data_IF_965122572688
#
_entry.id   IF_965122572688
#
_cell.length_a   1.000
_cell.length_b   1.000
_cell.length_c   1.000
_cell.angle_alpha   90.00
_cell.angle_beta   90.00
_cell.angle_gamma   90.00
#
_symmetry.space_group_name_H-M   'P 1'
#
loop_
_entity.id
_entity.type
_entity.pdbx_description
1 polymer ?
#
# COMPACT_ATOMS: atom_id res chain seq x y z
N UNK A 1 18.39 13.72 45.50
CA UNK A 1 16.65 12.85 44.66
C UNK A 1 16.98 12.62 43.50
N UNK A 2 17.11 11.63 42.87
CA UNK A 2 16.76 11.14 41.54
C UNK A 2 15.32 10.88 41.40
N UNK A 3 14.47 11.76 40.55
CA UNK A 3 13.13 11.38 40.64
C UNK A 3 13.13 10.45 38.94
N UNK A 4 12.92 9.43 39.13
CA UNK A 4 12.43 8.27 38.21
C UNK A 4 11.14 8.61 37.42
N UNK A 5 11.14 9.51 36.11
CA UNK A 5 9.60 9.28 35.72
C UNK A 5 9.88 8.07 34.64
N UNK A 6 8.53 7.13 35.05
CA UNK A 6 8.18 5.99 34.50
C UNK A 6 7.28 6.60 33.33
N UNK A 7 8.28 6.54 32.04
CA UNK A 7 7.45 6.27 30.70
C UNK A 7 6.30 5.51 30.61
N UNK A 8 5.33 5.50 30.57
CA UNK A 8 4.37 4.61 29.94
C UNK A 8 4.27 4.35 28.52
N UNK A 9 4.81 3.08 27.98
CA UNK A 9 4.71 2.94 26.32
C UNK A 9 3.19 3.06 25.94
N UNK A 10 2.17 3.77 25.34
CA UNK A 10 0.84 3.27 25.05
C UNK A 10 1.29 2.98 23.33
N UNK A 11 1.09 1.75 24.19
CA UNK A 11 0.90 0.91 22.64
C UNK A 11 0.03 1.61 21.65
N UNK A 12 0.49 1.82 20.87
CA UNK A 12 -0.90 2.70 19.62
C UNK A 12 -0.93 1.45 18.22
N UNK A 13 -2.01 1.26 19.11
CA UNK A 13 -2.71 0.19 17.70
C UNK A 13 -2.54 1.14 16.50
N UNK A 14 -1.79 1.16 15.87
CA UNK A 14 -1.66 2.24 14.60
C UNK A 14 -2.71 1.37 13.37
N UNK A 15 -3.94 1.93 13.24
CA UNK A 15 -4.64 1.44 12.60
C UNK A 15 -4.05 1.15 11.11
N UNK A 16 -4.17 -0.34 10.70
CA UNK A 16 -3.47 -0.17 9.70
C UNK A 16 -3.61 0.77 8.36
N UNK A 17 -2.71 1.26 7.90
CA UNK A 17 -2.66 2.17 7.19
C UNK A 17 -3.62 2.02 5.25
N UNK A 18 -3.49 0.64 5.55
CA UNK A 18 -3.95 -0.30 4.64
C UNK A 18 -5.51 -0.49 4.58
N UNK A 19 -6.51 0.25 3.87
CA UNK A 19 -7.59 -0.11 3.96
C UNK A 19 -7.81 -1.21 3.74
N UNK A 20 -7.15 -2.65 3.63
CA UNK A 20 -8.11 -3.86 3.25
C UNK A 20 -7.87 -4.69 2.04
N UNK A 21 -7.96 -5.47 1.78
CA UNK A 21 -7.19 -6.18 0.42
C UNK A 21 -8.86 -6.01 -0.19
N UNK A 22 -9.44 -6.41 -1.03
CA UNK A 22 -10.40 -6.61 -2.05
C UNK A 22 -9.75 -7.43 -3.61
N UNK A 23 -10.69 -7.68 -3.82
CA UNK A 23 -10.93 -8.61 -5.13
C UNK A 23 -10.99 -7.38 -6.14
N UNK A 24 -9.85 -7.68 -7.30
CA UNK A 24 -10.01 -6.89 -8.41
C UNK A 24 -9.51 -7.04 -9.68
N UNK A 25 -9.80 -6.37 -10.71
CA UNK A 25 -9.32 -7.01 -12.19
C UNK A 25 -7.64 -7.09 -12.20
N UNK A 26 -7.00 -8.14 -12.93
CA UNK A 26 -5.95 -8.44 -13.24
C UNK A 26 -5.39 -7.00 -14.13
N UNK A 27 -6.15 -6.38 -14.92
CA UNK A 27 -6.32 -5.36 -15.83
C UNK A 27 -6.76 -3.85 -14.95
N UNK A 28 -6.14 -3.34 -14.22
CA UNK A 28 -6.30 -2.14 -13.51
C UNK A 28 -7.16 -1.15 -14.60
N UNK A 29 -6.56 -0.71 -15.65
CA UNK A 29 -7.47 0.20 -16.61
C UNK A 29 -8.46 -0.86 -17.81
N UNK A 30 -9.39 -1.07 -18.35
CA UNK A 30 -10.28 -1.87 -19.06
C UNK A 30 -9.72 -0.97 -20.69
N UNK A 31 -9.05 -1.47 -21.49
CA UNK A 31 -9.43 -1.90 -22.89
C UNK A 31 -10.09 -2.72 -23.10
N UNK A 32 -11.55 -2.60 -23.60
CA UNK A 32 -11.95 -4.00 -23.85
C UNK A 32 -11.85 -4.92 -23.86
N UNK A 33 -12.48 -6.03 -22.96
CA UNK A 33 -12.79 -7.28 -23.33
C UNK A 33 -12.40 -8.13 -21.57
N UNK A 34 -13.20 -8.18 -20.93
CA UNK A 34 -13.68 -9.55 -20.05
C UNK A 34 -12.44 -9.90 -19.70
N UNK A 35 -11.61 -10.53 -18.67
CA UNK A 35 -11.33 -10.72 -18.27
C UNK A 35 -11.90 -11.48 -16.57
N UNK A 36 -12.20 -12.65 -17.18
CA UNK A 36 -12.76 -13.69 -16.33
C UNK A 36 -12.21 -13.94 -14.84
N UNK A 37 -10.97 -13.59 -14.60
CA UNK A 37 -10.46 -13.67 -13.44
C UNK A 37 -10.06 -12.27 -12.37
N UNK A 38 -10.96 -12.55 -11.63
CA UNK A 38 -10.27 -11.80 -10.00
C UNK A 38 -9.16 -12.51 -9.34
N UNK A 39 -7.96 -12.62 -10.19
CA UNK A 39 -7.14 -13.22 -9.17
C UNK A 39 -6.18 -11.88 -8.82
N UNK A 40 -6.13 -11.22 -8.70
CA UNK A 40 -5.56 -9.85 -8.29
C UNK A 40 -6.46 -9.44 -7.09
N UNK A 41 -5.64 -8.85 -5.75
CA UNK A 41 -6.38 -8.25 -5.01
C UNK A 41 -5.50 -6.36 -4.84
N UNK A 42 -6.30 -5.60 -4.94
CA UNK A 42 -6.18 -4.47 -4.43
C UNK A 42 -6.30 -3.71 -2.73
N UNK A 43 -5.49 -2.62 -3.08
CA UNK A 43 -5.66 -1.52 -1.70
C UNK A 43 -4.93 -0.22 -1.86
N UNK A 44 -5.24 0.73 -0.72
CA UNK A 44 -4.65 1.47 -0.77
C UNK A 44 -4.24 1.60 0.76
N UNK A 45 -3.13 2.40 0.54
CA UNK A 45 -2.20 2.55 1.53
C UNK A 45 -2.35 4.10 1.53
N UNK A 46 -2.90 4.78 2.74
CA UNK A 46 -2.92 5.91 3.07
C UNK A 46 -1.70 6.04 3.90
N UNK A 47 -0.22 6.99 3.23
CA UNK A 47 0.65 7.75 4.04
C UNK A 47 0.69 8.57 4.23
N UNK A 48 1.46 9.03 5.33
CA UNK A 48 1.64 10.54 5.23
C UNK A 48 2.75 10.90 4.34
N UNK A 49 2.08 12.49 4.16
CA UNK A 49 2.81 13.46 2.96
C UNK A 49 4.17 13.68 3.71
N UNK A 50 4.38 13.95 5.27
CA UNK A 50 5.61 14.36 5.93
C UNK A 50 5.83 13.26 6.99
N UNK A 51 6.62 12.54 7.02
CA UNK A 51 7.43 12.15 8.03
C UNK A 51 7.32 12.47 9.28
N UNK A 52 7.25 12.41 10.35
CA UNK A 52 7.59 12.93 11.48
C UNK A 52 9.32 13.05 11.31
N UNK A 53 10.02 14.07 12.32
CA UNK A 53 11.61 14.30 11.99
C UNK A 53 12.01 14.54 10.59
N UNK A 54 11.05 14.84 9.73
CA UNK A 54 11.99 15.22 8.11
C UNK A 54 10.84 16.10 7.86
N UNK A 55 9.64 16.10 7.94
CA UNK A 55 9.05 17.58 7.35
C UNK A 55 7.93 17.76 8.05
N UNK A 56 6.88 19.03 8.09
CA UNK A 56 5.86 19.05 8.47
C UNK A 56 5.11 19.35 7.19
N UNK A 57 3.55 19.22 7.16
CA UNK A 57 2.84 19.35 6.31
C UNK A 57 2.13 21.09 6.61
N UNK A 58 1.91 21.71 5.56
CA UNK A 58 1.80 22.90 5.78
C UNK A 58 0.32 22.83 6.16
N UNK A 59 -0.26 23.95 6.93
CA UNK A 59 -1.56 24.10 7.20
C UNK A 59 -2.61 24.19 5.95
N UNK A 60 -3.62 23.45 5.96
CA UNK A 60 -4.54 23.67 4.77
C UNK A 60 -4.38 22.47 3.78
N UNK A 61 -3.21 21.96 3.75
CA UNK A 61 -2.98 20.45 3.42
C UNK A 61 -3.03 19.35 3.31
N UNK A 62 -3.83 18.72 2.86
CA UNK A 62 -4.18 16.95 3.02
C UNK A 62 -2.62 16.08 3.55
N UNK A 63 -2.36 15.63 4.65
CA UNK A 63 -1.31 15.09 5.23
C UNK A 63 -1.02 14.01 5.23
N UNK A 64 -1.86 13.58 4.08
CA UNK A 64 -1.55 11.93 3.25
C UNK A 64 -1.63 11.74 2.07
N UNK A 65 -1.48 11.08 1.10
CA UNK A 65 -0.88 10.27 0.09
C UNK A 65 -1.47 8.94 -0.27
N UNK A 66 -1.81 8.76 -0.87
CA UNK A 66 -3.21 7.80 -1.33
C UNK A 66 -2.39 6.73 -2.28
N UNK A 67 -1.75 5.81 -2.08
CA UNK A 67 -0.97 4.41 -2.64
C UNK A 67 -1.74 3.70 -2.88
N UNK A 68 -1.80 3.88 -4.39
CA UNK A 68 -3.08 2.30 -4.93
C UNK A 68 -2.00 1.27 -5.26
N UNK A 69 -1.99 -0.26 -4.09
CA UNK A 69 -1.10 -1.38 -4.75
C UNK A 69 -1.79 -2.72 -5.12
N UNK A 70 -1.61 -3.46 -6.06
CA UNK A 70 -2.04 -4.34 -6.67
C UNK A 70 -0.81 -5.76 -6.48
N UNK A 71 -1.93 -7.22 -5.83
CA UNK A 71 -0.46 -7.84 -5.87
C UNK A 71 -1.85 -8.97 -6.31
N UNK A 72 -0.90 -10.08 -7.04
CA UNK A 72 -1.00 -11.52 -7.61
C UNK A 72 -0.49 -12.33 -6.53
N UNK A 73 -1.48 -13.10 -5.47
CA UNK A 73 -1.22 -14.10 -4.98
C UNK A 73 -0.45 -15.34 -5.60
N UNK A 74 0.22 -15.67 -4.77
CA UNK A 74 1.24 -16.71 -4.97
C UNK A 74 0.47 -18.05 -4.78
N UNK A 75 0.20 -19.13 -5.75
CA UNK A 75 -0.53 -20.43 -6.02
C UNK A 75 -0.26 -20.91 -4.16
N UNK A 76 0.82 -20.99 -3.41
CA UNK A 76 1.08 -21.27 -1.98
C UNK A 76 2.31 -20.19 -1.38
N UNK A 77 1.30 -19.12 -0.91
CA UNK A 77 1.57 -17.87 -0.48
C UNK A 77 2.32 -18.08 1.02
N UNK A 78 2.40 -19.56 1.58
CA UNK A 78 3.03 -19.89 3.02
C UNK A 78 4.14 -19.81 2.66
N UNK A 79 5.04 -20.51 1.23
CA UNK A 79 6.47 -20.60 1.26
C UNK A 79 6.99 -19.76 0.45
N UNK A 80 5.89 -18.24 -0.57
CA UNK A 80 6.38 -17.97 -1.46
C UNK A 80 7.10 -16.63 -0.64
N UNK A 81 8.30 -15.94 -1.74
CA UNK A 81 8.34 -14.64 -1.49
C UNK A 81 7.60 -13.70 -1.98
N UNK A 82 7.88 -12.76 -1.35
CA UNK A 82 6.76 -11.25 -1.82
C UNK A 82 8.27 -10.80 -2.92
N UNK A 83 7.52 -10.52 -4.35
CA UNK A 83 8.53 -9.59 -5.01
C UNK A 83 7.58 -8.51 -5.86
N UNK A 84 8.17 -7.43 -5.11
CA UNK A 84 7.51 -6.28 -5.89
C UNK A 84 7.89 -5.51 -6.84
N UNK A 85 7.10 -5.30 -7.84
CA UNK A 85 7.28 -4.56 -9.26
C UNK A 85 6.66 -3.22 -8.96
N UNK A 86 8.26 -2.32 -9.24
CA UNK A 86 7.74 -1.08 -9.82
C UNK A 86 8.31 -0.27 -11.23
N UNK A 87 7.68 -1.18 -11.91
CA UNK A 87 7.43 -0.76 -13.40
C UNK A 87 7.19 1.03 -13.78
N UNK A 88 7.97 1.26 -14.36
CA UNK A 88 7.91 2.81 -14.97
C UNK A 88 9.00 3.64 -14.91
N UNK A 89 8.69 5.44 -14.93
CA UNK A 89 9.67 6.00 -14.95
C UNK A 89 9.12 6.82 -13.97
N UNK A 90 8.92 8.50 -13.44
CA UNK A 90 8.62 9.14 -12.53
C UNK A 90 7.04 9.07 -12.93
N UNK A 91 6.18 9.28 -12.56
CA UNK A 91 5.08 9.48 -13.25
C UNK A 91 3.92 8.04 -14.08
N UNK A 92 4.78 7.58 -14.46
CA UNK A 92 4.38 6.17 -14.72
C UNK A 92 3.90 5.11 -13.80
N UNK A 93 2.38 4.62 -13.72
CA UNK A 93 2.10 3.29 -12.87
C UNK A 93 2.36 2.05 -13.15
N UNK A 94 2.56 1.44 -12.56
CA UNK A 94 3.11 -0.20 -12.15
C UNK A 94 1.66 -1.00 -12.46
N UNK A 95 0.63 0.12 -12.22
CA UNK A 95 -0.90 -0.96 -12.38
C UNK A 95 -0.86 -1.45 -13.67
N UNK A 96 -0.33 -1.65 -14.84
CA UNK A 96 -0.31 -2.73 -15.71
C UNK A 96 0.63 -3.79 -16.05
N UNK A 97 1.09 -3.84 -14.57
CA UNK A 97 1.76 -5.51 -14.25
C UNK A 97 0.89 -6.15 -13.80
N UNK A 98 1.06 -7.63 -14.72
CA UNK A 98 0.03 -8.86 -14.68
C UNK A 98 0.93 -10.27 -14.85
N UNK A 99 0.02 -11.30 -14.56
CA UNK A 99 0.70 -12.29 -14.42
C UNK A 99 1.22 -13.20 -15.83
N UNK A 100 1.89 -13.31 -16.29
CA UNK A 100 2.21 -13.64 -17.79
C UNK A 100 1.57 -15.11 -17.95
N UNK A 101 0.95 -16.05 -17.41
CA UNK A 101 0.59 -17.20 -17.53
C UNK A 101 0.45 -17.81 -16.27
#
# INVERSE_FOLDING_TARGET
MVTTQAFSASKTISKSALNGWYPCSEYTFSDAGSSTGLDAECAVYSAPLCYPEICETPQGVNSKVDIFVKRLPAANPATAANVWMLQGGPGSSSASCKRIW
#
